data_IF_179759849197
#
_entry.id   IF_179759849197
#
_cell.length_a   1.000
_cell.length_b   1.000
_cell.length_c   1.000
_cell.angle_alpha   90.00
_cell.angle_beta   90.00
_cell.angle_gamma   90.00
#
_symmetry.space_group_name_H-M   'P 1'
#
loop_
_entity.id
_entity.type
_entity.pdbx_description
1 polymer ?
#
# COMPACT_ATOMS: atom_id res chain seq x y z
N UNK A 1 16.10 -55.78 14.59
CA UNK A 1 15.92 -55.08 13.56
C UNK A 1 16.70 -53.98 14.63
N UNK A 2 17.69 -53.30 13.43
CA UNK A 2 18.48 -52.51 13.72
C UNK A 2 18.23 -51.08 13.63
N UNK A 3 18.42 -50.54 14.83
CA UNK A 3 18.16 -48.93 14.76
C UNK A 3 18.87 -48.03 14.05
N UNK A 4 20.22 -48.07 13.80
CA UNK A 4 20.99 -47.92 13.02
C UNK A 4 20.38 -47.52 11.76
N UNK A 5 20.02 -49.11 10.58
CA UNK A 5 19.30 -49.09 9.47
C UNK A 5 18.32 -47.97 9.14
N UNK A 6 17.16 -47.88 10.47
CA UNK A 6 16.24 -46.97 10.76
C UNK A 6 16.65 -45.58 10.60
N UNK A 7 17.73 -45.25 11.38
CA UNK A 7 18.23 -43.88 10.88
C UNK A 7 19.37 -43.32 10.03
N UNK A 8 19.38 -44.70 9.08
CA UNK A 8 20.31 -44.31 7.62
C UNK A 8 19.32 -43.82 6.55
N UNK A 9 18.05 -45.12 6.59
CA UNK A 9 17.20 -44.54 5.66
C UNK A 9 16.30 -43.20 6.05
N UNK A 10 15.88 -42.98 7.14
CA UNK A 10 15.41 -41.50 7.16
C UNK A 10 15.74 -40.40 6.72
N UNK A 11 17.30 -40.39 7.16
CA UNK A 11 18.69 -39.39 6.67
C UNK A 11 18.25 -39.58 5.22
N UNK A 12 18.33 -40.68 4.39
CA UNK A 12 18.64 -40.49 3.44
C UNK A 12 17.36 -40.09 2.41
N UNK A 13 15.93 -40.36 3.38
CA UNK A 13 14.54 -39.77 2.53
C UNK A 13 14.44 -38.23 2.82
N UNK A 14 15.16 -37.77 3.64
CA UNK A 14 14.99 -36.69 4.35
C UNK A 14 15.75 -35.65 3.17
N UNK A 15 17.54 -35.93 2.80
CA UNK A 15 18.34 -35.77 1.78
C UNK A 15 17.37 -35.58 0.59
N UNK A 16 17.03 -36.70 0.02
CA UNK A 16 15.96 -37.08 -1.13
C UNK A 16 14.81 -35.83 -0.82
N UNK A 17 14.32 -35.73 -0.22
CA UNK A 17 12.84 -35.11 -0.39
C UNK A 17 13.47 -33.65 -0.46
N UNK A 18 14.53 -32.92 0.56
CA UNK A 18 14.66 -31.69 0.29
C UNK A 18 15.79 -31.48 -0.79
N UNK A 19 15.81 -32.33 -1.95
CA UNK A 19 16.72 -32.04 -3.06
C UNK A 19 15.65 -32.05 -3.94
N UNK A 20 15.27 -33.25 -3.89
CA UNK A 20 13.98 -33.18 -5.05
C UNK A 20 13.42 -31.98 -5.07
N UNK A 21 12.65 -31.40 -3.82
CA UNK A 21 11.87 -30.08 -3.39
C UNK A 21 13.01 -28.81 -4.48
N UNK A 22 13.99 -28.66 -3.88
CA UNK A 22 14.63 -27.72 -4.32
C UNK A 22 14.97 -27.70 -6.25
N UNK A 23 14.83 -28.75 -6.64
CA UNK A 23 15.35 -28.95 -7.79
C UNK A 23 13.67 -28.63 -8.96
N UNK A 24 12.51 -29.08 -8.30
CA UNK A 24 11.18 -28.92 -8.90
C UNK A 24 10.85 -27.76 -8.25
N UNK A 25 11.49 -26.87 -7.38
CA UNK A 25 11.12 -25.09 -7.08
C UNK A 25 11.79 -24.77 -8.29
N UNK A 26 12.82 -24.66 -8.57
CA UNK A 26 14.11 -24.27 -9.68
C UNK A 26 13.04 -24.32 -11.17
N UNK A 27 13.06 -25.68 -11.21
CA UNK A 27 12.17 -26.22 -12.81
C UNK A 27 10.32 -25.31 -12.53
N UNK A 28 9.74 -25.14 -11.58
CA UNK A 28 8.97 -24.46 -11.88
C UNK A 28 8.93 -22.80 -11.76
N UNK A 29 9.62 -22.08 -11.33
CA UNK A 29 10.02 -21.19 -11.36
C UNK A 29 10.43 -20.79 -12.44
N UNK A 30 11.31 -21.27 -13.92
CA UNK A 30 11.58 -21.78 -15.27
C UNK A 30 10.84 -21.96 -15.97
N UNK A 31 9.82 -22.64 -15.30
CA UNK A 31 8.74 -23.28 -16.54
C UNK A 31 7.35 -22.41 -16.01
N UNK A 32 7.46 -21.78 -15.21
CA UNK A 32 6.15 -20.78 -14.41
C UNK A 32 5.92 -19.85 -15.46
N UNK A 33 4.28 -19.68 -15.53
CA UNK A 33 4.06 -18.16 -16.32
C UNK A 33 4.49 -17.16 -15.92
N UNK A 34 5.43 -16.32 -16.56
CA UNK A 34 6.21 -14.83 -15.56
C UNK A 34 5.39 -13.46 -15.79
N UNK A 35 3.83 -14.27 -16.14
CA UNK A 35 2.72 -12.86 -15.96
C UNK A 35 1.23 -13.67 -15.53
N UNK A 36 0.71 -13.60 -14.93
CA UNK A 36 -0.89 -14.12 -14.89
C UNK A 36 -1.40 -13.73 -16.66
N UNK A 37 -2.17 -14.37 -17.39
CA UNK A 37 -2.70 -13.88 -18.66
C UNK A 37 -3.69 -12.72 -18.25
N UNK A 38 -4.81 -13.05 -17.18
CA UNK A 38 -5.53 -11.45 -16.61
C UNK A 38 -4.39 -10.44 -16.72
N UNK A 39 -3.02 -10.03 -16.23
CA UNK A 39 -2.51 -9.28 -16.36
C UNK A 39 -1.57 -8.55 -17.79
N UNK A 40 -1.65 -9.19 -18.41
CA UNK A 40 -1.37 -9.21 -20.07
C UNK A 40 -2.70 -8.79 -20.30
N UNK A 41 -3.50 -9.47 -20.57
CA UNK A 41 -4.93 -9.04 -21.37
C UNK A 41 -5.67 -7.59 -20.23
N UNK A 42 -5.23 -7.17 -19.22
CA UNK A 42 -5.34 -5.79 -18.88
C UNK A 42 -4.25 -5.10 -19.51
N UNK A 43 -3.35 -5.37 -19.36
CA UNK A 43 -2.12 -4.07 -20.04
C UNK A 43 -2.74 -3.75 -21.60
N UNK A 44 -2.62 -4.97 -22.06
CA UNK A 44 -3.12 -4.92 -23.58
C UNK A 44 -4.70 -4.09 -23.88
N UNK A 45 -5.45 -4.43 -22.84
CA UNK A 45 -6.55 -3.60 -22.65
C UNK A 45 -6.15 -2.19 -22.29
N UNK A 46 -5.43 -1.86 -21.20
CA UNK A 46 -5.05 -0.71 -21.23
C UNK A 46 -4.33 0.08 -22.20
N UNK A 47 -2.99 -0.47 -22.98
CA UNK A 47 -2.43 0.03 -24.03
C UNK A 47 -3.48 0.27 -25.20
N UNK A 48 -4.58 -0.21 -25.54
CA UNK A 48 -5.41 -0.15 -26.52
C UNK A 48 -6.61 1.38 -26.19
N UNK A 49 -6.64 1.38 -25.19
CA UNK A 49 -7.39 2.54 -24.82
C UNK A 49 -6.29 3.69 -24.77
N UNK A 50 -7.07 4.69 -25.90
CA UNK A 50 -6.28 6.31 -26.23
C UNK A 50 -6.22 7.02 -25.15
N UNK A 51 -4.83 7.58 -24.77
CA UNK A 51 -4.58 8.74 -23.42
C UNK A 51 -5.30 9.70 -23.99
N UNK A 52 -6.78 10.31 -22.65
CA UNK A 52 -7.47 11.45 -22.72
C UNK A 52 -6.66 12.57 -22.51
N UNK A 53 -6.60 13.83 -22.86
CA UNK A 53 -6.29 14.94 -22.14
C UNK A 53 -7.04 15.33 -21.35
N UNK A 54 -6.91 16.36 -20.16
CA UNK A 54 -7.85 16.90 -19.16
C UNK A 54 -9.21 17.13 -19.70
N UNK A 55 -9.46 17.51 -21.17
CA UNK A 55 -11.06 17.74 -21.39
C UNK A 55 -11.67 16.34 -21.82
N UNK A 56 -11.18 15.19 -21.70
CA UNK A 56 -11.82 13.85 -21.95
C UNK A 56 -11.76 14.04 -23.62
N UNK A 57 -11.38 14.23 -24.31
CA UNK A 57 -10.49 13.84 -25.79
C UNK A 57 -9.31 13.48 -25.59
N UNK A 58 -9.73 12.73 -26.62
CA UNK A 58 -8.18 11.36 -27.25
C UNK A 58 -6.88 12.57 -27.78
N UNK A 59 -5.56 12.60 -26.83
CA UNK A 59 -4.52 12.94 -27.36
C UNK A 59 -3.67 12.86 -28.07
N UNK A 60 -4.02 13.17 -28.97
CA UNK A 60 -2.90 13.60 -30.45
C UNK A 60 -1.78 14.47 -29.98
N UNK A 61 -0.79 14.12 -30.11
CA UNK A 61 0.39 14.90 -30.37
C UNK A 61 0.44 15.93 -31.32
N UNK A 62 0.46 17.70 -31.24
CA UNK A 62 0.55 17.92 -32.24
C UNK A 62 1.84 18.09 -33.08
N UNK A 63 1.08 18.65 -34.61
CA UNK A 63 2.38 18.50 -34.99
C UNK A 63 3.77 19.05 -35.51
N UNK A 64 4.94 18.56 -35.52
CA UNK A 64 5.95 19.35 -35.15
C UNK A 64 5.51 21.07 -35.89
N UNK A 65 6.03 22.06 -35.59
CA UNK A 65 5.48 23.17 -36.60
C UNK A 65 6.60 23.72 -36.96
N UNK A 66 6.82 24.16 -38.54
CA UNK A 66 7.93 24.62 -39.32
C UNK A 66 8.57 25.59 -39.25
N UNK A 67 9.58 25.94 -38.61
CA UNK A 67 10.62 27.30 -37.98
C UNK A 67 10.57 28.25 -39.29
N UNK A 68 10.99 29.20 -39.08
CA UNK A 68 10.96 30.53 -40.25
C UNK A 68 12.13 30.09 -41.19
N UNK A 69 13.04 29.10 -40.36
CA UNK A 69 14.51 28.65 -41.57
C UNK A 69 14.09 27.01 -42.17
N UNK A 70 12.57 26.92 -42.23
CA UNK A 70 11.64 25.83 -43.14
C UNK A 70 12.53 24.35 -42.85
N UNK A 71 12.95 24.04 -41.47
CA UNK A 71 13.51 23.29 -40.48
C UNK A 71 12.15 22.81 -39.87
N UNK A 72 11.79 21.60 -40.13
CA UNK A 72 10.58 20.87 -39.66
C UNK A 72 11.62 20.72 -37.36
N UNK A 73 10.24 21.72 -36.57
CA UNK A 73 10.79 22.01 -35.15
C UNK A 73 10.59 20.66 -34.37
N UNK A 74 11.80 19.22 -35.19
CA UNK A 74 11.90 18.56 -33.96
C UNK A 74 12.14 19.05 -32.72
N UNK A 75 10.78 18.37 -31.52
CA UNK A 75 11.26 18.32 -30.61
C UNK A 75 12.37 17.42 -30.15
N UNK A 76 13.45 17.45 -30.64
CA UNK A 76 14.57 17.06 -29.85
C UNK A 76 14.42 17.63 -29.05
N UNK A 77 14.04 17.50 -27.30
CA UNK A 77 13.92 17.66 -26.46
C UNK A 77 15.12 18.72 -26.20
N UNK A 78 15.24 19.17 -25.59
CA UNK A 78 16.89 20.81 -25.50
C UNK A 78 17.53 20.06 -24.64
N UNK A 79 16.91 18.85 -24.03
CA UNK A 79 17.52 18.16 -23.26
C UNK A 79 17.18 16.92 -24.25
N UNK A 80 18.48 16.74 -25.09
CA UNK A 80 18.67 14.92 -25.19
C UNK A 80 18.89 15.01 -22.79
N UNK A 81 18.07 14.16 -23.08
CA UNK A 81 18.65 13.34 -21.61
C UNK A 81 18.84 12.79 -22.42
N UNK A 82 21.08 13.12 -22.22
CA UNK A 82 21.79 12.32 -21.50
C UNK A 82 21.21 11.11 -21.00
N UNK A 83 20.86 9.96 -21.68
CA UNK A 83 20.11 9.14 -21.17
C UNK A 83 20.74 8.64 -19.62
N UNK A 84 19.50 9.12 -18.58
CA UNK A 84 20.05 9.57 -17.52
C UNK A 84 20.96 7.42 -17.00
N UNK A 85 22.47 7.94 -17.34
CA UNK A 85 22.48 6.42 -16.83
C UNK A 85 22.09 6.50 -15.32
N UNK A 86 21.44 5.84 -14.81
CA UNK A 86 20.63 5.81 -13.94
C UNK A 86 20.86 4.27 -12.89
N UNK A 87 22.79 4.68 -12.59
CA UNK A 87 23.16 4.06 -11.88
C UNK A 87 22.65 4.09 -10.54
N UNK A 88 21.84 3.29 -9.69
CA UNK A 88 21.98 3.03 -8.63
C UNK A 88 23.04 2.64 -8.05
N UNK A 89 23.85 4.04 -7.25
CA UNK A 89 24.97 4.02 -6.59
C UNK A 89 24.70 3.03 -5.12
N UNK A 90 24.68 1.94 -4.68
CA UNK A 90 24.38 1.53 -4.16
C UNK A 90 25.64 2.01 -2.95
N UNK A 91 25.14 2.87 -2.30
CA UNK A 91 25.71 3.57 -1.16
C UNK A 91 25.74 2.21 -0.20
N UNK A 92 26.91 1.98 0.50
CA UNK A 92 26.91 0.64 1.86
C UNK A 92 25.98 1.45 2.71
N UNK A 93 25.04 0.70 3.40
CA UNK A 93 24.42 1.57 4.24
C UNK A 93 24.71 2.26 5.23
N UNK A 94 25.70 1.80 5.85
CA UNK A 94 26.94 2.52 6.81
C UNK A 94 26.74 3.74 6.93
N UNK A 95 26.73 4.77 5.64
CA UNK A 95 26.74 5.67 5.50
C UNK A 95 25.40 6.70 5.30
N UNK A 96 24.49 5.85 5.03
CA UNK A 96 22.83 6.35 4.89
C UNK A 96 22.05 6.26 6.61
N UNK A 97 21.88 7.70 6.66
CA UNK A 97 20.32 7.54 7.78
C UNK A 97 19.26 7.42 7.27
N UNK A 98 18.55 6.01 6.72
CA UNK A 98 17.24 6.62 6.71
C UNK A 98 16.05 6.99 7.38
N UNK A 99 15.18 7.72 7.03
CA UNK A 99 13.79 7.56 8.18
C UNK A 99 13.39 6.98 8.72
N UNK A 100 13.78 5.68 8.48
CA UNK A 100 13.64 4.06 8.40
C UNK A 100 14.58 3.41 9.28
N UNK A 101 14.37 3.29 10.85
CA UNK A 101 15.44 2.40 11.44
C UNK A 101 15.85 1.13 10.35
N UNK A 102 16.92 1.10 9.95
CA UNK A 102 17.15 -0.39 9.72
C UNK A 102 17.58 -1.27 10.72
N UNK A 103 17.39 -2.19 11.04
CA UNK A 103 17.61 -3.26 11.96
C UNK A 103 19.38 -3.57 11.21
N UNK A 104 20.20 -3.45 11.81
CA UNK A 104 21.68 -3.92 11.58
C UNK A 104 22.27 -4.96 12.01
N UNK A 105 21.96 -5.19 13.18
CA UNK A 105 22.56 -6.08 14.19
C UNK A 105 21.84 -7.26 14.16
N UNK A 106 23.11 -8.73 14.37
CA UNK A 106 22.59 -9.56 14.15
C UNK A 106 21.93 -10.15 15.74
N UNK A 107 20.12 -10.74 15.60
CA UNK A 107 20.15 -10.89 16.94
C UNK A 107 20.12 -12.18 17.25
N UNK A 108 20.42 -13.02 18.35
CA UNK A 108 20.31 -14.21 18.91
C UNK A 108 18.94 -14.67 19.03
N UNK A 109 19.11 -15.70 19.57
CA UNK A 109 17.45 -16.43 19.60
C UNK A 109 16.69 -15.66 20.84
N UNK A 110 18.04 -15.88 22.07
CA UNK A 110 17.37 -15.16 23.45
C UNK A 110 17.25 -13.75 23.22
N UNK A 111 18.10 -12.62 22.24
CA UNK A 111 17.51 -11.30 22.36
C UNK A 111 16.05 -11.31 21.37
N UNK A 112 15.51 -12.08 20.51
CA UNK A 112 14.85 -11.65 19.32
C UNK A 112 13.93 -12.25 20.57
N UNK A 113 13.86 -13.30 21.64
CA UNK A 113 12.49 -13.01 22.72
C UNK A 113 12.49 -12.24 23.86
N UNK A 114 13.10 -11.66 23.70
CA UNK A 114 12.84 -10.47 24.54
C UNK A 114 12.48 -9.24 23.38
N UNK A 115 13.13 -8.93 22.74
CA UNK A 115 12.09 -7.70 21.85
C UNK A 115 10.85 -8.02 21.36
N UNK A 116 10.30 -9.43 21.05
CA UNK A 116 8.87 -9.39 21.48
C UNK A 116 7.81 -9.90 22.40
N UNK A 117 8.59 -9.54 23.79
CA UNK A 117 7.93 -9.54 24.78
C UNK A 117 7.49 -7.97 25.37
N UNK A 118 7.82 -7.15 25.11
CA UNK A 118 7.35 -5.99 24.78
C UNK A 118 7.78 -4.71 25.67
N UNK A 119 9.12 -5.10 26.34
CA UNK A 119 9.92 -3.67 27.25
C UNK A 119 11.16 -3.32 26.22
N UNK A 120 11.44 -3.65 25.12
CA UNK A 120 12.88 -3.10 24.83
C UNK A 120 12.73 -1.49 24.22
N UNK A 121 12.68 -0.51 24.80
CA UNK A 121 13.51 0.21 24.46
C UNK A 121 14.67 0.58 23.94
N UNK A 122 14.92 0.39 22.41
CA UNK A 122 16.08 -0.21 21.70
C UNK A 122 17.10 1.15 22.30
N UNK A 123 18.73 0.74 22.19
CA UNK A 123 19.52 1.59 23.72
C UNK A 123 19.92 3.47 22.62
N UNK A 124 19.53 2.80 21.31
CA UNK A 124 19.44 4.31 20.34
C UNK A 124 18.39 5.28 20.16
N UNK A 125 17.51 4.85 21.51
CA UNK A 125 16.24 6.07 21.16
C UNK A 125 15.23 5.54 19.58
N UNK A 126 15.32 4.24 19.27
CA UNK A 126 14.12 4.36 18.27
C UNK A 126 12.93 5.13 18.23
N UNK A 127 12.63 6.13 17.65
CA UNK A 127 10.98 6.45 17.58
C UNK A 127 10.29 5.67 16.62
N UNK A 128 9.61 4.65 16.41
CA UNK A 128 9.21 3.85 15.03
C UNK A 128 8.44 2.95 15.53
N UNK A 129 7.46 3.06 15.70
CA UNK A 129 5.70 1.69 15.28
C UNK A 129 5.84 0.74 16.34
N UNK A 130 6.76 -0.40 16.63
CA UNK A 130 6.88 -0.64 17.49
C UNK A 130 7.01 -0.94 19.05
N UNK A 131 6.80 0.19 19.60
CA UNK A 131 6.60 0.63 20.92
C UNK A 131 4.86 0.76 21.45
N UNK A 132 4.42 -0.40 21.17
CA UNK A 132 3.28 -1.02 21.70
C UNK A 132 3.04 -1.95 22.93
N UNK A 133 3.16 -0.74 24.11
CA UNK A 133 2.82 -1.56 25.40
C UNK A 133 1.68 -2.14 25.92
N UNK A 134 1.87 -3.63 26.03
CA UNK A 134 1.02 -4.39 25.89
C UNK A 134 0.86 -5.64 27.23
N UNK A 135 0.85 -4.60 28.62
CA UNK A 135 0.15 -4.84 30.01
C UNK A 135 -0.68 -4.01 30.61
N UNK A 136 -2.15 -4.41 31.01
CA UNK A 136 -2.69 -4.68 31.93
C UNK A 136 -3.16 -3.31 32.58
N UNK A 137 -4.20 -2.53 32.33
CA UNK A 137 -5.22 -2.29 32.42
C UNK A 137 -5.26 -1.00 33.81
N UNK A 138 -5.64 0.52 33.45
CA UNK A 138 -6.13 1.33 33.98
C UNK A 138 -6.14 2.98 33.28
N UNK A 139 -6.52 3.30 32.42
CA UNK A 139 -7.02 4.70 32.14
C UNK A 139 -5.74 5.73 32.53
N UNK A 140 -4.97 6.47 31.62
CA UNK A 140 -5.51 8.27 30.74
C UNK A 140 -5.04 8.13 29.59
N UNK A 141 -5.62 9.05 28.70
CA UNK A 141 -5.05 9.80 27.00
C UNK A 141 -5.43 8.84 26.31
N UNK A 142 -6.40 8.89 25.53
CA UNK A 142 -6.44 8.40 24.31
C UNK A 142 -6.29 8.81 22.62
N UNK A 143 -4.89 8.34 22.05
CA UNK A 143 -4.70 7.44 20.81
C UNK A 143 -3.57 6.88 20.81
N UNK A 144 -3.97 5.37 20.58
CA UNK A 144 -2.85 4.48 20.82
C UNK A 144 -4.02 3.55 20.06
N UNK A 145 -3.39 3.51 18.56
CA UNK A 145 -4.35 2.72 17.42
C UNK A 145 -3.19 1.51 17.27
N UNK A 146 -3.73 0.19 18.04
CA UNK A 146 -3.19 -0.66 17.71
C UNK A 146 -2.72 -1.40 16.55
N UNK A 147 -2.19 -1.57 15.38
CA UNK A 147 -1.81 -2.03 13.88
C UNK A 147 -2.78 -3.63 14.32
N UNK A 148 -3.60 -3.59 13.55
CA UNK A 148 -4.25 -4.69 13.38
C UNK A 148 -4.06 -5.56 12.08
N UNK A 149 -3.77 -7.17 12.31
CA UNK A 149 -3.61 -7.45 10.89
C UNK A 149 -4.37 -7.65 9.82
N UNK A 150 -4.41 -7.43 8.79
CA UNK A 150 -4.99 -7.56 7.36
C UNK A 150 -5.98 -8.72 7.63
N UNK A 151 -7.06 -8.44 7.89
CA UNK A 151 -8.24 -9.32 8.12
C UNK A 151 -8.65 -9.75 6.43
N UNK A 152 -8.59 -10.57 5.93
CA UNK A 152 -9.12 -11.13 4.82
C UNK A 152 -10.56 -11.10 4.97
N UNK A 153 -11.04 -9.76 4.28
CA UNK A 153 -12.99 -10.45 4.40
C UNK A 153 -13.30 -11.42 3.55
N UNK A 154 -13.62 -12.40 4.31
CA UNK A 154 -14.50 -13.00 4.13
C UNK A 154 -15.65 -12.64 3.74
N UNK A 155 -16.83 -13.04 2.63
CA UNK A 155 -17.97 -12.41 2.13
C UNK A 155 -19.36 -12.38 3.37
N UNK A 156 -19.48 -10.90 3.70
CA UNK A 156 -20.39 -11.34 4.83
C UNK A 156 -22.04 -11.94 4.23
N UNK A 157 -22.45 -12.41 5.25
CA UNK A 157 -23.74 -13.23 5.20
C UNK A 157 -24.67 -12.29 4.53
N UNK A 158 -25.57 -12.54 4.64
CA UNK A 158 -26.77 -11.46 4.08
C UNK A 158 -27.21 -10.63 5.60
N UNK A 159 -27.01 -9.48 5.03
CA UNK A 159 -27.04 -8.27 6.33
C UNK A 159 -28.93 -8.01 6.47
N UNK A 160 -29.27 -8.48 7.93
CA UNK A 160 -30.34 -8.13 8.35
C UNK A 160 -30.21 -6.21 8.38
N UNK A 161 -31.77 -6.01 7.92
CA UNK A 161 -31.70 -4.59 7.35
C UNK A 161 -31.81 -3.54 9.04
N UNK A 162 -30.69 -3.06 9.13
CA UNK A 162 -30.60 -1.88 10.41
C UNK A 162 -31.54 -0.79 9.97
N UNK A 163 -32.52 -0.35 11.00
CA UNK A 163 -33.69 0.31 10.63
C UNK A 163 -32.91 1.87 10.52
N UNK A 164 -33.13 2.91 9.89
CA UNK A 164 -32.53 4.29 9.70
C UNK A 164 -33.24 4.99 10.79
N UNK A 165 -32.25 5.59 11.54
CA UNK A 165 -32.69 6.59 12.41
C UNK A 165 -33.32 7.61 11.89
N UNK A 166 -34.18 8.62 12.70
CA UNK A 166 -34.78 9.78 11.89
C UNK A 166 -33.77 10.65 11.05
N UNK A 167 -33.69 11.14 10.09
CA UNK A 167 -33.22 12.10 9.36
C UNK A 167 -33.35 13.61 10.32
N UNK A 168 -32.34 14.20 10.69
CA UNK A 168 -32.17 15.58 11.08
C UNK A 168 -32.27 16.83 9.75
N UNK A 169 -33.00 17.69 9.48
CA UNK A 169 -33.30 18.25 7.98
C UNK A 169 -32.22 18.92 8.01
N UNK A 170 -31.32 19.83 9.40
CA UNK A 170 -30.29 20.35 9.00
C UNK A 170 -28.90 19.75 9.36
N UNK A 171 -28.72 18.41 8.66
CA UNK A 171 -28.13 17.14 8.91
C UNK A 171 -26.80 18.16 7.33
N UNK A 172 -27.16 18.85 6.34
CA UNK A 172 -26.41 19.51 5.41
C UNK A 172 -25.96 20.89 6.23
N UNK A 173 -26.35 21.08 6.57
CA UNK A 173 -25.80 22.32 7.11
C UNK A 173 -24.39 22.19 8.46
N UNK A 174 -24.42 21.23 8.99
CA UNK A 174 -23.44 20.41 10.29
C UNK A 174 -22.64 19.87 8.90
N UNK A 175 -22.55 19.29 7.74
CA UNK A 175 -21.48 18.77 7.06
C UNK A 175 -21.05 19.50 6.38
N UNK A 176 -21.48 21.15 5.91
CA UNK A 176 -20.56 22.56 5.35
C UNK A 176 -19.83 22.57 6.18
N UNK A 177 -20.36 23.02 7.26
CA UNK A 177 -19.60 23.74 8.67
C UNK A 177 -18.48 22.43 8.89
N UNK A 178 -18.70 21.27 9.05
CA UNK A 178 -17.35 19.95 9.38
C UNK A 178 -16.47 20.22 8.50
N UNK A 179 -16.52 20.34 7.28
CA UNK A 179 -16.16 20.37 5.70
C UNK A 179 -15.14 21.88 6.32
N UNK A 180 -15.73 23.18 6.56
CA UNK A 180 -15.10 24.01 6.39
C UNK A 180 -14.20 23.74 7.96
N UNK A 181 -14.25 23.31 8.86
CA UNK A 181 -13.49 23.06 9.63
C UNK A 181 -12.09 22.12 9.38
N UNK A 182 -12.03 21.25 8.38
CA UNK A 182 -11.45 20.33 8.19
C UNK A 182 -10.63 21.56 6.88
N UNK A 183 -11.26 21.83 6.10
CA UNK A 183 -10.31 22.93 5.79
C UNK A 183 -9.28 23.70 6.22
N UNK A 184 -9.59 24.37 7.61
CA UNK A 184 -8.57 24.80 8.17
C UNK A 184 -7.19 23.99 9.07
N UNK A 185 -7.14 22.22 8.56
CA UNK A 185 -6.31 21.20 9.33
C UNK A 185 -5.12 21.59 7.75
N UNK A 186 -3.94 21.42 7.89
CA UNK A 186 -3.01 20.58 6.74
C UNK A 186 -3.01 20.05 6.26
N UNK A 187 -2.55 20.18 4.90
CA UNK A 187 -2.79 19.53 3.74
C UNK A 187 -3.11 18.08 3.69
N UNK A 188 -2.44 17.43 4.57
CA UNK A 188 -2.42 15.86 5.33
C UNK A 188 -3.35 15.49 5.80
N UNK A 189 -3.81 16.05 6.68
CA UNK A 189 -5.39 16.00 7.53
C UNK A 189 -6.74 16.54 7.04
N UNK A 190 -6.36 17.33 5.68
CA UNK A 190 -7.59 17.33 5.16
C UNK A 190 -8.65 16.81 4.51
N UNK A 191 -7.96 15.67 3.52
CA UNK A 191 -8.38 14.74 3.57
C UNK A 191 -9.22 13.68 4.35
N UNK A 192 -8.47 12.98 5.13
CA UNK A 192 -8.76 12.33 5.63
C UNK A 192 -9.97 12.65 7.28
N UNK A 193 -9.99 14.27 7.88
CA UNK A 193 -10.78 14.76 8.28
C UNK A 193 -12.27 14.80 6.98
N UNK A 194 -12.32 15.32 5.93
CA UNK A 194 -13.12 15.43 5.12
C UNK A 194 -13.82 14.40 4.91
N UNK A 195 -13.49 13.09 4.39
CA UNK A 195 -13.70 11.43 4.34
C UNK A 195 -14.84 11.20 5.92
N UNK A 196 -13.84 11.50 6.93
CA UNK A 196 -14.96 11.15 8.29
C UNK A 196 -15.96 11.53 8.33
N UNK A 197 -15.75 13.49 8.42
CA UNK A 197 -17.21 13.95 7.96
C UNK A 197 -18.62 13.45 7.08
N UNK A 198 -17.99 13.23 6.01
CA UNK A 198 -18.53 12.95 5.35
C UNK A 198 -19.35 11.55 5.14
N UNK A 199 -18.35 10.36 6.00
CA UNK A 199 -19.06 8.99 6.66
C UNK A 199 -20.13 9.17 7.31
N UNK A 200 -20.18 10.41 8.64
CA UNK A 200 -20.78 10.41 9.32
C UNK A 200 -21.80 11.08 9.14
N UNK A 201 -22.32 11.59 7.98
CA UNK A 201 -22.89 12.88 7.68
C UNK A 201 -24.00 12.29 6.05
N UNK A 202 -23.13 11.53 5.26
CA UNK A 202 -23.75 11.32 3.91
C UNK A 202 -23.86 9.91 4.00
N UNK A 203 -23.48 9.16 4.83
CA UNK A 203 -23.72 7.77 5.09
C UNK A 203 -25.51 6.99 5.87
N UNK A 204 -25.38 8.41 7.26
CA UNK A 204 -26.69 7.55 7.45
C UNK A 204 -27.68 7.99 7.13
N UNK A 205 -27.67 9.19 6.21
CA UNK A 205 -28.54 10.05 5.15
C UNK A 205 -28.72 9.80 3.52
N UNK A 206 -27.88 8.58 3.30
CA UNK A 206 -28.06 7.82 2.17
C UNK A 206 -28.03 8.93 0.68
N UNK A 207 -26.95 9.65 1.42
CA UNK A 207 -26.86 11.23 0.65
C UNK A 207 -25.52 11.20 -0.30
N UNK A 208 -24.62 9.93 -0.37
CA UNK A 208 -23.42 10.07 -1.79
C UNK A 208 -23.97 10.07 -3.27
N UNK A 209 -23.40 10.97 -3.12
CA UNK A 209 -23.77 10.86 -5.35
C UNK A 209 -24.92 12.14 -5.18
N UNK A 210 -25.72 12.27 -3.82
CA UNK A 210 -27.31 13.13 -4.56
C UNK A 210 -27.16 14.16 -4.44
N UNK A 211 -26.07 15.08 -2.87
CA UNK A 211 -26.37 16.17 -2.61
C UNK A 211 -24.68 16.80 -2.58
N UNK A 212 -24.83 18.64 -2.60
CA UNK A 212 -23.81 19.12 -2.59
C UNK A 212 -22.79 18.55 -1.78
N UNK A 213 -21.58 18.59 -1.51
CA UNK A 213 -20.45 17.75 -0.61
C UNK A 213 -20.53 16.61 -0.52
N UNK A 214 -21.36 15.50 -1.11
CA UNK A 214 -20.94 13.81 -0.67
C UNK A 214 -20.48 13.45 -2.17
N UNK A 215 -19.40 12.96 -2.66
CA UNK A 215 -19.39 12.73 -4.24
C UNK A 215 -19.84 11.38 -4.41
N UNK A 216 -20.08 11.17 -5.60
CA UNK A 216 -20.59 9.46 -5.83
C UNK A 216 -19.80 8.62 -5.82
N UNK A 217 -19.75 7.10 -5.30
CA UNK A 217 -19.00 6.55 -4.93
C UNK A 217 -18.70 5.55 -6.74
N UNK A 218 -17.68 6.62 -7.06
CA UNK A 218 -17.12 5.63 -8.30
C UNK A 218 -16.26 5.17 -7.62
N UNK A 219 -16.23 3.40 -8.09
CA UNK A 219 -15.16 2.63 -7.42
C UNK A 219 -14.35 2.25 -8.56
#
# INVERSE_FOLDING_TARGET
MSWRLIILFVVLALGASLWGGYVAGDWLIANGPLRSPTMIAAEEEANALPVLDANGKPYVGAPAQPLVNGRLGFLTPKNERELADWHIESKPADHYNPPIALARQRLNSNQLAQLSQGSAVSPSGLQGIANVDLEGGRRHSGSNEAIQPVEVNLPPAPAEEQRAAPSDPDWQAKLQRALHACSEKGFFDRPSCAWEARNQYCGPNNAWGKVAGCPSKSF
#
